data_IF_104580567524
#
_entry.id   IF_104580567524
#
_cell.length_a   1.000
_cell.length_b   1.000
_cell.length_c   1.000
_cell.angle_alpha   90.00
_cell.angle_beta   90.00
_cell.angle_gamma   90.00
#
_symmetry.space_group_name_H-M   'P 1'
#
loop_
_entity.id
_entity.type
_entity.pdbx_description
1 polymer ?
#
# COMPACT_ATOMS: atom_id res chain seq x y z
N UNK A 1 16.54 8.57 -15.10
CA UNK A 1 15.35 7.67 -14.24
C UNK A 1 14.33 8.62 -14.18
N UNK A 2 12.92 8.76 -13.72
CA UNK A 2 12.24 10.01 -13.47
C UNK A 2 12.74 10.37 -11.75
N UNK A 3 12.10 11.46 -11.56
CA UNK A 3 12.04 11.96 -10.17
C UNK A 3 11.44 11.17 -9.02
N UNK A 4 10.32 10.74 -9.34
CA UNK A 4 9.43 9.57 -8.71
C UNK A 4 9.81 8.71 -8.53
N UNK A 5 10.75 8.07 -9.53
CA UNK A 5 11.38 6.86 -9.07
C UNK A 5 13.07 6.40 -8.10
N UNK A 6 13.75 7.97 -8.47
CA UNK A 6 14.75 7.83 -7.32
C UNK A 6 14.00 8.29 -5.87
N UNK A 7 12.63 8.97 -5.67
CA UNK A 7 12.41 8.62 -4.70
C UNK A 7 11.63 7.62 -3.57
N UNK A 8 10.99 6.91 -4.64
CA UNK A 8 10.78 5.45 -4.59
C UNK A 8 11.96 4.34 -4.15
N UNK A 9 13.04 4.98 -4.40
CA UNK A 9 14.38 4.06 -4.12
C UNK A 9 15.00 4.38 -2.72
N UNK A 10 14.54 5.93 -2.38
CA UNK A 10 15.05 6.73 -1.21
C UNK A 10 14.50 6.14 0.00
N UNK A 11 12.75 5.57 -0.32
CA UNK A 11 12.03 5.00 0.77
C UNK A 11 12.95 3.84 1.51
N UNK A 12 12.85 4.24 3.12
CA UNK A 12 13.34 3.54 4.14
C UNK A 12 13.03 2.01 3.82
N UNK A 13 14.24 1.11 3.60
CA UNK A 13 14.53 -0.44 3.36
C UNK A 13 13.79 -0.88 4.62
N UNK A 14 14.25 -0.52 5.76
CA UNK A 14 13.78 -0.98 6.77
C UNK A 14 13.15 -0.49 8.10
N UNK A 15 12.40 -1.14 8.66
CA UNK A 15 11.49 -0.44 9.69
C UNK A 15 10.75 -1.36 10.04
N UNK A 16 9.15 -0.56 10.88
CA UNK A 16 8.09 -1.66 10.94
C UNK A 16 7.07 -1.14 11.06
N UNK A 17 5.92 -1.77 10.40
CA UNK A 17 4.46 -1.60 10.11
C UNK A 17 3.89 -0.80 11.15
N UNK A 18 3.32 0.16 11.17
CA UNK A 18 2.81 0.93 12.41
C UNK A 18 1.29 0.54 12.50
N UNK A 19 1.00 0.63 11.03
CA UNK A 19 -0.81 0.46 10.76
C UNK A 19 -0.69 0.19 9.34
N UNK A 20 -1.75 -0.12 9.13
CA UNK A 20 -2.35 -0.72 7.83
C UNK A 20 -3.98 -0.75 7.63
N UNK A 21 -4.08 -0.28 6.61
CA UNK A 21 -5.31 -0.44 6.27
C UNK A 21 -5.65 -0.80 4.42
N UNK A 22 -6.97 -1.23 4.67
CA UNK A 22 -7.44 -1.00 2.86
C UNK A 22 -8.58 -0.34 2.52
N UNK A 23 -8.37 0.27 1.28
CA UNK A 23 -9.89 0.77 0.88
C UNK A 23 -10.33 -0.19 -0.30
N UNK A 24 -11.33 -0.45 0.10
CA UNK A 24 -12.42 -1.24 -0.71
C UNK A 24 -12.85 -0.55 -2.16
N UNK A 25 -13.07 0.76 -2.32
CA UNK A 25 -13.69 1.64 -3.12
C UNK A 25 -12.73 2.62 -3.44
N UNK A 26 -13.39 3.48 -4.24
CA UNK A 26 -13.07 4.84 -5.00
C UNK A 26 -13.17 5.59 -3.89
N UNK A 27 -12.60 6.59 -3.16
CA UNK A 27 -12.88 7.97 -2.26
C UNK A 27 -13.92 7.62 -0.89
N UNK A 28 -14.52 6.36 -0.37
CA UNK A 28 -14.47 5.62 0.62
C UNK A 28 -13.56 5.69 1.72
N UNK A 29 -13.94 5.34 3.13
CA UNK A 29 -13.05 5.61 4.11
C UNK A 29 -12.33 4.47 3.95
N UNK A 30 -10.91 4.45 4.98
CA UNK A 30 -10.49 3.43 5.34
C UNK A 30 -10.69 2.52 6.56
N UNK A 31 -10.29 1.21 5.76
CA UNK A 31 -10.34 0.13 7.00
C UNK A 31 -9.71 -0.22 7.61
N UNK A 32 -9.15 0.00 8.54
CA UNK A 32 -8.35 -0.67 9.55
C UNK A 32 -7.86 -1.72 9.65
N UNK A 33 -6.83 -2.83 9.53
CA UNK A 33 -6.61 -3.75 10.23
C UNK A 33 -5.59 -4.22 10.87
N UNK A 34 -5.73 -5.19 11.64
CA UNK A 34 -4.05 -5.59 12.34
C UNK A 34 -3.36 -6.72 11.36
N UNK A 35 -3.96 -7.29 10.29
CA UNK A 35 -3.09 -8.22 9.07
C UNK A 35 -4.25 -8.38 7.66
N UNK A 36 -3.14 -8.14 6.58
CA UNK A 36 -3.68 -8.45 5.25
C UNK A 36 -2.66 -8.99 4.64
N UNK A 37 -3.29 -9.71 2.94
CA UNK A 37 -2.44 -10.64 2.54
C UNK A 37 -2.04 -9.37 1.60
N UNK A 38 -0.22 -8.95 1.35
CA UNK A 38 0.18 -8.91 0.02
C UNK A 38 0.13 -9.62 -0.90
N UNK A 39 -0.40 -9.35 -2.04
CA UNK A 39 -0.73 -10.37 -3.36
C UNK A 39 0.67 -9.31 -4.11
N UNK A 40 1.28 -10.32 -4.84
CA UNK A 40 2.63 -9.49 -5.87
C UNK A 40 1.46 -9.07 -7.38
N UNK A 41 1.92 -7.81 -7.59
CA UNK A 41 2.10 -7.41 -8.73
C UNK A 41 -0.17 -6.64 -8.47
N UNK A 42 -0.61 -6.96 -7.55
CA UNK A 42 -2.24 -6.74 -7.09
C UNK A 42 -2.34 -6.01 -5.74
N UNK A 43 -1.24 -5.69 -5.08
CA UNK A 43 -1.67 -5.15 -4.05
C UNK A 43 -1.73 -5.78 -2.50
N UNK A 44 -2.73 -4.80 -2.20
CA UNK A 44 -3.13 -6.10 -0.98
C UNK A 44 -4.75 -6.20 -1.06
N UNK A 45 -4.82 -7.47 -0.36
CA UNK A 45 -6.60 -8.33 -0.58
C UNK A 45 -7.53 -7.43 -0.23
N UNK A 46 -8.55 -6.65 -0.85
CA UNK A 46 -9.25 -6.18 0.08
C UNK A 46 -9.45 -4.68 -0.53
N UNK A 47 -8.28 -4.08 -1.28
CA UNK A 47 -7.96 -2.58 -1.39
C UNK A 47 -8.41 -2.41 -2.74
N UNK A 48 -8.87 -1.48 -2.90
CA UNK A 48 -9.05 -1.13 -4.57
C UNK A 48 -7.76 -0.11 -5.30
N UNK A 49 -7.30 -1.92 -5.60
CA UNK A 49 -6.20 -0.88 -6.71
C UNK A 49 -6.60 -1.13 -7.95
N UNK A 50 -6.34 0.15 -8.23
CA UNK A 50 -6.27 0.85 -9.54
C UNK A 50 -5.69 -0.20 -10.97
N UNK A 51 -5.95 -0.87 -11.67
CA UNK A 51 -5.52 -1.59 -12.45
C UNK A 51 -4.60 -0.26 -13.49
#
# INVERSE_FOLDING_TARGET
MSPLQELLADVPQQGRVRWIGVRPQSRVEMIELDAVEARREAGLTGDHSRP
#
